data_IF_177018994093
#
_entry.id   IF_177018994093
#
_cell.length_a   1.000
_cell.length_b   1.000
_cell.length_c   1.000
_cell.angle_alpha   90.00
_cell.angle_beta   90.00
_cell.angle_gamma   90.00
#
_symmetry.space_group_name_H-M   'P 1'
#
loop_
_entity.id
_entity.type
_entity.pdbx_description
1 polymer ?
#
# COMPACT_ATOMS: atom_id res chain seq x y z
N UNK A 1 -52.13 17.47 -42.51
CA UNK A 1 -52.53 18.18 -43.70
C UNK A 1 -52.04 19.40 -42.69
N UNK A 2 -51.55 20.22 -43.22
CA UNK A 2 -50.35 21.72 -42.99
C UNK A 2 -51.16 22.34 -42.28
N UNK A 3 -50.90 23.21 -41.19
CA UNK A 3 -51.25 24.70 -41.55
C UNK A 3 -50.08 25.09 -39.78
N UNK A 4 -49.06 26.36 -40.12
CA UNK A 4 -48.78 26.95 -39.39
C UNK A 4 -49.69 28.37 -39.49
N UNK A 5 -49.10 28.77 -37.61
CA UNK A 5 -49.22 30.14 -37.51
C UNK A 5 -48.59 30.82 -37.07
N UNK A 6 -47.30 31.44 -37.23
CA UNK A 6 -45.75 32.24 -36.31
C UNK A 6 -46.62 33.70 -36.33
N UNK A 7 -46.51 34.43 -34.74
CA UNK A 7 -45.96 35.93 -34.81
C UNK A 7 -45.46 35.84 -33.38
N UNK A 8 -43.91 36.38 -33.36
CA UNK A 8 -43.43 37.27 -32.62
C UNK A 8 -43.82 38.22 -31.66
N UNK A 9 -43.35 38.93 -30.69
CA UNK A 9 -41.64 39.05 -30.48
C UNK A 9 -41.85 40.23 -29.09
N UNK A 10 -40.88 40.16 -28.53
CA UNK A 10 -40.26 41.48 -28.16
C UNK A 10 -39.38 41.26 -27.38
N UNK A 11 -37.82 41.48 -27.84
CA UNK A 11 -37.04 42.38 -26.84
C UNK A 11 -37.13 42.91 -25.05
N UNK A 12 -35.97 43.03 -24.48
CA UNK A 12 -34.70 43.51 -24.81
C UNK A 12 -34.08 43.52 -23.11
N UNK A 13 -32.96 43.72 -23.32
CA UNK A 13 -32.26 43.82 -22.01
C UNK A 13 -31.43 42.99 -20.68
N UNK A 14 -30.01 43.48 -20.98
CA UNK A 14 -29.34 42.70 -20.12
C UNK A 14 -27.86 42.43 -20.00
N UNK A 15 -27.49 43.60 -20.87
CA UNK A 15 -25.59 43.35 -20.67
C UNK A 15 -25.07 44.01 -19.89
N UNK A 16 -23.97 43.47 -19.06
CA UNK A 16 -23.17 43.73 -18.46
C UNK A 16 -22.08 42.58 -17.22
N UNK A 17 -21.19 43.26 -17.35
CA UNK A 17 -19.73 42.50 -16.53
C UNK A 17 -19.08 41.27 -16.93
N UNK A 18 -18.31 40.60 -16.75
CA UNK A 18 -16.65 41.52 -16.35
C UNK A 18 -15.42 40.36 -16.78
N UNK A 19 -14.57 40.83 -17.24
CA UNK A 19 -13.31 40.15 -17.27
C UNK A 19 -13.14 39.59 -15.85
N UNK A 20 -11.80 38.18 -16.11
CA UNK A 20 -11.05 37.78 -15.37
C UNK A 20 -11.26 36.83 -13.85
N UNK A 21 -10.52 35.89 -14.41
CA UNK A 21 -9.94 35.00 -13.44
C UNK A 21 -9.97 33.58 -14.15
N UNK A 22 -8.51 33.15 -14.71
CA UNK A 22 -7.94 32.68 -14.16
C UNK A 22 -7.38 31.10 -14.03
N UNK A 23 -6.85 30.57 -14.88
CA UNK A 23 -6.21 29.31 -15.15
C UNK A 23 -6.45 28.55 -14.03
N UNK A 24 -7.20 27.45 -13.53
CA UNK A 24 -6.99 26.14 -12.42
C UNK A 24 -7.22 25.35 -13.13
N UNK A 25 -5.44 25.24 -13.53
CA UNK A 25 -5.12 23.90 -13.62
C UNK A 25 -4.65 23.51 -12.23
N UNK A 26 -5.85 22.84 -11.79
CA UNK A 26 -5.94 21.83 -10.97
C UNK A 26 -4.64 20.72 -10.73
N UNK A 27 -3.74 21.28 -9.41
CA UNK A 27 -2.64 20.08 -9.76
C UNK A 27 -3.55 18.78 -9.54
N UNK A 28 -3.29 18.07 -10.52
CA UNK A 28 -3.81 16.01 -10.14
C UNK A 28 -2.72 16.26 -8.70
N UNK A 29 -3.54 16.24 -7.25
CA UNK A 29 -3.55 15.91 -6.27
C UNK A 29 -3.47 14.33 -6.58
N UNK A 30 -2.07 13.86 -6.74
CA UNK A 30 -2.27 12.55 -6.71
C UNK A 30 -1.96 12.13 -5.55
N UNK A 31 -3.44 11.66 -5.59
CA UNK A 31 -4.67 10.85 -4.38
C UNK A 31 -4.11 9.33 -4.79
N UNK A 32 -3.34 9.10 -3.79
CA UNK A 32 -2.90 7.52 -3.55
C UNK A 32 -2.14 7.54 -1.99
N UNK A 33 -3.13 7.86 -1.46
CA UNK A 33 -3.26 7.67 0.10
C UNK A 33 -4.90 6.83 0.36
N UNK A 34 -4.40 5.15 0.40
CA UNK A 34 -5.61 4.73 0.64
C UNK A 34 -5.75 4.63 2.04
N UNK A 35 -6.87 5.04 2.30
CA UNK A 35 -7.15 5.17 4.20
C UNK A 35 -6.86 4.46 4.90
N UNK A 36 -6.52 3.25 4.86
CA UNK A 36 -6.38 2.39 5.64
C UNK A 36 -4.57 2.40 5.61
N UNK A 37 -4.03 2.82 7.13
CA UNK A 37 -2.32 2.63 7.17
C UNK A 37 -2.77 0.98 7.42
N UNK A 38 -1.23 0.58 6.33
CA UNK A 38 -1.11 -0.86 6.31
C UNK A 38 0.24 -0.96 7.33
N UNK A 39 0.03 -1.56 8.33
CA UNK A 39 0.56 -1.44 9.72
C UNK A 39 2.06 -2.56 9.12
N UNK A 40 3.05 -1.85 9.13
CA UNK A 40 4.44 -2.58 8.82
C UNK A 40 5.01 -2.78 10.02
N UNK A 41 5.55 -3.84 10.76
CA UNK A 41 6.83 -3.80 11.98
C UNK A 41 7.76 -2.50 11.91
N UNK A 42 8.78 -2.85 12.29
CA UNK A 42 9.99 -1.76 12.53
C UNK A 42 11.22 -2.12 11.61
N UNK A 43 10.62 -3.18 10.85
CA UNK A 43 11.40 -3.67 9.76
C UNK A 43 11.47 -3.60 8.43
N UNK A 44 10.02 -2.92 8.67
CA UNK A 44 9.27 -2.45 6.99
C UNK A 44 8.19 -4.10 6.39
N UNK A 45 8.37 -4.97 7.39
CA UNK A 45 7.67 -6.26 6.98
C UNK A 45 6.16 -5.76 7.70
N UNK A 46 4.95 -5.96 6.48
CA UNK A 46 3.72 -6.68 6.79
C UNK A 46 3.26 -7.55 6.93
N UNK A 47 2.84 -7.94 8.18
CA UNK A 47 1.58 -8.88 8.49
C UNK A 47 0.08 -8.71 7.89
N UNK A 48 -0.45 -10.41 7.47
CA UNK A 48 -1.52 -10.31 7.28
C UNK A 48 -2.46 -11.44 8.61
N UNK A 49 -2.77 -11.03 8.97
CA UNK A 49 -3.68 -12.30 10.21
C UNK A 49 -4.85 -12.69 10.04
N UNK A 50 -5.89 -12.31 8.27
CA UNK A 50 -6.27 -12.87 7.74
C UNK A 50 -6.89 -14.15 7.80
N UNK A 51 -7.53 -15.33 8.38
CA UNK A 51 -7.51 -16.40 8.08
C UNK A 51 -8.82 -16.97 9.07
N UNK A 52 -9.17 -18.35 8.80
CA UNK A 52 -10.28 -19.15 9.46
C UNK A 52 -9.28 -19.50 10.58
N UNK A 53 -9.81 -18.99 12.27
CA UNK A 53 -8.89 -19.27 13.12
C UNK A 53 -10.11 -20.26 14.01
N UNK A 54 -9.50 -21.66 14.28
CA UNK A 54 -9.71 -22.79 14.64
C UNK A 54 -9.28 -23.31 16.07
N UNK A 55 -10.12 -23.65 17.02
CA UNK A 55 -9.55 -24.29 18.48
C UNK A 55 -8.29 -24.92 17.91
N UNK A 56 -7.24 -24.38 18.91
CA UNK A 56 -5.66 -24.52 19.08
C UNK A 56 -5.93 -25.47 20.26
N UNK A 57 -5.53 -26.78 20.76
CA UNK A 57 -4.94 -27.56 21.61
C UNK A 57 -4.92 -28.82 20.63
N UNK A 58 -5.22 -30.01 22.13
CA UNK A 58 -5.99 -31.36 21.99
C UNK A 58 -7.44 -31.77 22.89
N UNK A 59 -8.23 -32.49 21.80
CA UNK A 59 -9.66 -32.35 22.01
C UNK A 59 -10.66 -31.46 22.28
N UNK A 60 -10.03 -30.26 21.96
CA UNK A 60 -11.19 -28.98 21.65
C UNK A 60 -12.09 -28.49 20.57
N UNK A 61 -13.08 -28.42 20.67
CA UNK A 61 -14.00 -28.55 19.58
C UNK A 61 -14.35 -27.49 19.60
N UNK A 62 -14.26 -25.96 20.94
CA UNK A 62 -14.86 -24.69 20.85
C UNK A 62 -13.99 -23.84 21.48
N UNK A 63 -13.85 -22.72 20.68
CA UNK A 63 -12.90 -21.59 20.82
C UNK A 63 -12.95 -21.10 22.32
N UNK A 64 -13.92 -20.76 23.31
CA UNK A 64 -14.31 -19.81 24.13
C UNK A 64 -13.86 -21.05 25.50
N UNK A 65 -13.27 -21.15 26.14
CA UNK A 65 -12.80 -21.59 27.72
C UNK A 65 -12.98 -20.36 28.69
N UNK A 66 -13.54 -21.20 30.52
CA UNK A 66 -14.08 -22.77 30.19
C UNK A 66 -15.15 -22.94 28.91
N UNK A 67 -15.14 -24.16 28.41
CA UNK A 67 -16.35 -24.52 27.20
C UNK A 67 -17.89 -24.44 27.95
N UNK A 68 -18.87 -24.31 27.15
CA UNK A 68 -20.38 -24.17 27.54
C UNK A 68 -20.71 -23.21 28.83
N UNK A 69 -19.88 -21.90 29.31
CA UNK A 69 -19.93 -20.91 29.80
C UNK A 69 -20.15 -19.90 28.61
N UNK A 70 -19.75 -19.06 27.78
CA UNK A 70 -20.54 -18.15 27.19
C UNK A 70 -21.86 -18.26 26.33
N UNK A 71 -22.55 -16.67 26.34
CA UNK A 71 -23.60 -16.71 26.16
C UNK A 71 -24.18 -17.11 25.05
N UNK A 72 -25.43 -17.74 24.23
CA UNK A 72 -25.68 -18.47 23.07
C UNK A 72 -25.09 -19.38 22.56
N UNK A 73 -25.23 -19.47 20.91
CA UNK A 73 -24.07 -20.64 20.67
C UNK A 73 -22.83 -20.06 20.46
N UNK A 74 -22.41 -21.84 21.11
CA UNK A 74 -21.48 -21.63 20.84
C UNK A 74 -19.90 -21.45 20.08
N UNK A 75 -18.83 -20.62 19.93
CA UNK A 75 -18.23 -20.40 19.21
C UNK A 75 -17.34 -21.35 18.66
N UNK A 76 -16.96 -21.93 17.25
CA UNK A 76 -16.48 -22.80 17.48
C UNK A 76 -15.51 -22.62 16.32
N UNK A 77 -15.74 -21.61 15.37
CA UNK A 77 -14.87 -20.88 14.62
C UNK A 77 -14.84 -19.12 14.29
N UNK A 78 -13.65 -18.88 14.00
CA UNK A 78 -14.15 -17.35 13.87
C UNK A 78 -13.30 -16.66 12.98
N UNK A 79 -13.50 -16.44 11.89
CA UNK A 79 -12.89 -15.89 10.43
C UNK A 79 -12.28 -14.36 10.65
N UNK A 80 -11.28 -14.45 10.57
CA UNK A 80 -10.55 -12.67 10.54
C UNK A 80 -10.41 -12.26 9.14
N UNK A 81 -10.85 -10.92 8.62
CA UNK A 81 -10.70 -10.31 7.32
C UNK A 81 -10.13 -8.96 7.95
N UNK A 82 -8.45 -8.68 7.36
CA UNK A 82 -7.65 -7.40 7.85
C UNK A 82 -7.39 -6.66 6.51
N UNK A 83 -8.06 -5.22 6.72
CA UNK A 83 -7.95 -3.96 6.33
C UNK A 83 -6.93 -3.12 6.77
N UNK A 84 -5.61 -3.07 6.14
CA UNK A 84 -4.37 -1.88 7.01
C UNK A 84 -4.56 -2.93 8.33
N UNK A 85 -5.18 -1.85 9.50
CA UNK A 85 -5.23 -1.80 10.97
C UNK A 85 -6.84 -2.43 11.20
N UNK A 86 -7.82 -2.11 10.33
CA UNK A 86 -9.00 -2.59 10.39
C UNK A 86 -9.13 -3.90 10.48
N UNK A 87 -10.04 -4.46 11.33
CA UNK A 87 -10.52 -6.23 11.89
C UNK A 87 -11.27 -5.97 11.45
N UNK A 88 -12.09 -6.79 10.55
CA UNK A 88 -13.44 -7.78 10.62
C UNK A 88 -13.50 -8.92 10.56
N UNK A 89 -14.72 -9.55 11.70
CA UNK A 89 -14.29 -11.04 11.80
C UNK A 89 -16.06 -11.55 11.42
N UNK A 90 -16.34 -13.27 11.09
CA UNK A 90 -17.49 -13.74 11.33
C UNK A 90 -17.35 -14.90 11.89
N UNK A 91 -18.01 -15.33 12.50
CA UNK A 91 -18.62 -16.68 13.04
C UNK A 91 -19.63 -17.42 12.73
N UNK A 92 -19.43 -18.90 13.87
CA UNK A 92 -20.37 -19.73 12.89
C UNK A 92 -21.56 -19.91 13.28
N UNK A 93 -22.07 -19.11 13.65
CA UNK A 93 -23.76 -18.57 14.03
C UNK A 93 -23.65 -17.13 12.99
N UNK A 94 -23.12 -16.56 11.98
CA UNK A 94 -23.03 -15.80 11.04
C UNK A 94 -23.07 -14.54 11.71
N UNK A 95 -22.57 -14.06 13.21
CA UNK A 95 -22.56 -12.63 13.79
C UNK A 95 -21.35 -11.91 12.94
N UNK A 96 -21.17 -10.86 12.84
CA UNK A 96 -20.34 -10.10 12.46
C UNK A 96 -19.23 -9.27 13.64
N UNK A 97 -18.61 -9.10 13.49
CA UNK A 97 -17.03 -8.74 14.29
C UNK A 97 -16.49 -7.61 13.52
N UNK A 98 -16.04 -6.67 14.98
CA UNK A 98 -15.61 -5.59 13.83
C UNK A 98 -15.06 -5.16 15.25
N UNK A 99 -13.27 -4.57 14.45
CA UNK A 99 -12.16 -3.96 15.66
C UNK A 99 -10.65 -3.77 14.90
N UNK A 100 -9.84 -4.08 15.51
CA UNK A 100 -8.75 -3.04 15.03
C UNK A 100 -7.27 -3.81 15.66
N UNK A 101 -6.56 -4.15 14.63
CA UNK A 101 -4.85 -3.88 15.28
C UNK A 101 -4.39 -3.09 15.68
N UNK A 102 -3.83 -2.94 16.94
CA UNK A 102 -3.44 -1.62 17.50
C UNK A 102 -2.10 -1.74 17.68
N UNK A 103 -1.33 -2.50 17.18
CA UNK A 103 0.54 -2.26 17.28
C UNK A 103 0.71 -3.55 16.44
N UNK A 104 1.84 -3.65 16.32
CA UNK A 104 2.68 -5.02 15.32
C UNK A 104 4.07 -4.63 15.54
N UNK A 105 4.82 -5.69 15.96
CA UNK A 105 6.36 -5.76 16.24
C UNK A 105 6.83 -7.18 15.80
N UNK A 106 7.17 -7.36 15.37
CA UNK A 106 8.02 -8.53 14.40
C UNK A 106 7.41 -9.58 14.51
N UNK A 107 5.61 -9.82 13.55
CA UNK A 107 4.91 -10.54 13.73
C UNK A 107 4.01 -10.81 14.99
N UNK A 108 4.35 -10.01 15.81
CA UNK A 108 3.38 -10.12 17.02
C UNK A 108 2.11 -8.96 16.53
N UNK A 109 1.01 -9.13 16.65
CA UNK A 109 -0.19 -7.94 16.81
C UNK A 109 -1.09 -8.12 18.24
N UNK A 110 -0.70 -6.73 18.84
CA UNK A 110 -2.29 -6.78 19.56
C UNK A 110 -3.66 -5.83 19.20
N UNK A 111 -4.60 -6.80 19.50
CA UNK A 111 -6.08 -6.61 18.65
C UNK A 111 -7.29 -6.64 19.63
N UNK A 112 -7.84 -5.96 18.95
CA UNK A 112 -9.08 -5.90 19.77
C UNK A 112 -10.82 -6.10 18.71
N UNK A 113 -11.51 -6.74 18.87
CA UNK A 113 -12.90 -7.27 18.52
C UNK A 113 -13.82 -6.85 19.24
N UNK A 114 -14.94 -6.60 18.50
CA UNK A 114 -16.53 -6.20 19.38
C UNK A 114 -17.33 -6.60 18.46
N UNK A 115 -18.05 -7.57 19.31
CA UNK A 115 -19.12 -8.04 18.54
C UNK A 115 -20.78 -8.44 19.48
N UNK A 116 -21.49 -9.33 19.24
CA UNK A 116 -22.51 -9.76 20.03
C UNK A 116 -22.76 -11.44 20.11
N UNK A 117 -23.17 -11.50 21.09
CA UNK A 117 -23.81 -13.38 20.67
C UNK A 117 -24.93 -13.55 20.52
N UNK A 118 -25.46 -14.49 19.86
CA UNK A 118 -27.09 -14.84 19.66
C UNK A 118 -27.86 -14.39 21.17
N UNK A 119 -27.70 -14.62 22.11
CA UNK A 119 -28.21 -14.26 23.15
C UNK A 119 -28.36 -13.09 23.49
N UNK A 120 -28.07 -12.24 22.38
CA UNK A 120 -27.84 -10.62 22.73
C UNK A 120 -26.78 -10.06 23.38
N UNK A 121 -25.97 -10.48 23.88
CA UNK A 121 -24.93 -10.08 25.10
C UNK A 121 -24.11 -9.54 23.40
N UNK A 122 -23.33 -7.75 24.58
CA UNK A 122 -21.82 -7.35 23.97
C UNK A 122 -21.17 -8.11 24.41
N UNK A 123 -19.86 -8.16 23.90
CA UNK A 123 -18.43 -9.10 23.52
C UNK A 123 -17.78 -8.19 23.58
N UNK A 124 -16.73 -8.11 24.31
CA UNK A 124 -15.28 -7.29 23.67
C UNK A 124 -14.28 -8.56 23.74
N UNK A 125 -13.48 -9.10 22.94
CA UNK A 125 -12.31 -10.02 22.48
C UNK A 125 -10.99 -8.62 22.44
N UNK A 126 -10.32 -9.25 23.58
CA UNK A 126 -8.98 -8.57 23.16
C UNK A 126 -7.80 -9.61 23.32
N UNK A 127 -6.48 -9.02 22.98
CA UNK A 127 -5.54 -10.19 23.07
C UNK A 127 -4.38 -9.83 22.09
N UNK A 128 -3.72 -10.92 21.73
CA UNK A 128 -2.31 -11.31 20.59
C UNK A 128 -2.46 -12.15 19.62
N UNK A 129 -2.46 -12.04 18.22
CA UNK A 129 -1.86 -12.37 17.25
C UNK A 129 -0.65 -12.40 16.85
N UNK A 130 -0.08 -13.86 16.69
CA UNK A 130 1.49 -14.41 16.49
C UNK A 130 1.54 -14.65 15.22
N UNK A 131 2.31 -14.14 14.45
CA UNK A 131 3.03 -14.82 13.05
C UNK A 131 4.13 -16.15 12.80
N UNK A 132 3.77 -17.11 12.89
CA UNK A 132 4.85 -18.03 12.64
C UNK A 132 4.41 -19.07 11.23
N UNK A 133 5.53 -19.47 10.39
CA UNK A 133 5.75 -19.90 9.42
C UNK A 133 4.33 -20.64 8.56
N UNK A 134 3.55 -18.81 8.26
CA UNK A 134 2.20 -19.01 7.67
C UNK A 134 1.29 -19.34 8.29
N UNK A 135 1.35 -19.19 10.14
CA UNK A 135 0.46 -19.87 11.12
C UNK A 135 0.35 -18.77 11.48
N UNK A 136 -0.76 -18.04 12.17
CA UNK A 136 -1.02 -17.36 13.12
C UNK A 136 -2.20 -18.04 14.37
N UNK A 137 -1.52 -17.98 15.09
CA UNK A 137 -1.86 -17.99 16.43
C UNK A 137 -2.67 -16.87 17.21
N UNK A 138 -3.90 -17.00 17.84
CA UNK A 138 -4.72 -16.23 18.23
C UNK A 138 -4.78 -16.60 19.76
N UNK A 139 -4.60 -15.92 21.49
CA UNK A 139 -4.24 -15.75 22.60
C UNK A 139 -4.87 -14.76 23.13
N UNK A 140 -6.07 -14.51 23.45
CA UNK A 140 -7.21 -13.58 23.97
C UNK A 140 -8.16 -14.13 24.54
N UNK A 141 -8.83 -12.95 25.33
CA UNK A 141 -9.72 -12.91 26.39
C UNK A 141 -11.26 -12.55 25.90
N UNK A 142 -12.20 -13.04 25.88
CA UNK A 142 -13.17 -13.48 25.43
C UNK A 142 -14.09 -12.47 26.97
N UNK A 143 -14.88 -11.53 26.86
CA UNK A 143 -15.75 -10.74 27.99
C UNK A 143 -16.87 -10.60 27.54
N UNK A 144 -17.97 -10.47 28.29
CA UNK A 144 -19.35 -10.51 27.92
C UNK A 144 -19.95 -10.40 29.66
N UNK A 145 -21.14 -9.99 29.77
CA UNK A 145 -21.79 -9.79 30.83
C UNK A 145 -21.65 -10.86 31.88
N UNK A 146 -21.10 -10.98 33.04
CA UNK A 146 -21.30 -12.10 34.13
C UNK A 146 -20.44 -13.44 33.57
N UNK A 147 -19.50 -13.33 32.43
CA UNK A 147 -18.61 -14.23 31.95
C UNK A 147 -17.34 -13.80 31.40
N UNK A 148 -15.92 -13.97 31.73
CA UNK A 148 -14.75 -14.11 31.14
C UNK A 148 -14.40 -15.16 30.81
N UNK A 149 -13.63 -15.34 29.27
CA UNK A 149 -12.92 -16.65 28.96
C UNK A 149 -11.66 -16.16 28.39
N UNK A 150 -11.03 -17.46 27.79
CA UNK A 150 -9.69 -17.21 26.92
C UNK A 150 -10.11 -17.91 25.74
N UNK A 151 -9.67 -17.53 24.70
CA UNK A 151 -9.54 -18.13 23.60
C UNK A 151 -7.92 -18.89 22.97
N UNK A 152 -8.32 -19.29 22.68
CA UNK A 152 -6.91 -20.28 22.17
C UNK A 152 -6.95 -21.17 20.41
N UNK A 153 -6.57 -20.43 19.82
CA UNK A 153 -7.11 -20.34 18.41
C UNK A 153 -5.50 -20.55 17.69
N UNK A 154 -6.18 -21.24 16.34
CA UNK A 154 -5.03 -21.03 15.02
C UNK A 154 -5.77 -20.96 13.87
N UNK A 155 -5.24 -20.29 13.31
CA UNK A 155 -5.72 -20.06 11.25
C UNK A 155 -4.02 -19.91 10.65
N UNK A 156 -4.52 -20.92 9.37
CA UNK A 156 -3.22 -20.22 8.36
C UNK A 156 -4.08 -18.91 7.99
N UNK A 157 -2.37 -18.31 7.21
CA UNK A 157 -2.44 -16.95 6.61
C UNK A 157 -1.11 -17.03 6.12
N UNK A 158 -1.39 -15.80 4.79
CA UNK A 158 -0.63 -15.44 4.12
C UNK A 158 0.86 -15.34 4.38
N UNK A 159 1.90 -15.41 4.03
CA UNK A 159 3.40 -14.91 3.97
C UNK A 159 3.20 -13.32 3.97
N UNK A 160 4.70 -12.74 4.68
CA UNK A 160 4.45 -11.25 5.15
C UNK A 160 4.96 -10.62 3.94
N UNK A 161 4.49 -9.81 3.18
CA UNK A 161 4.97 -8.57 2.34
C UNK A 161 6.30 -7.69 2.74
N UNK A 162 6.84 -7.35 2.45
CA UNK A 162 7.82 -6.01 2.99
C UNK A 162 7.72 -4.86 1.40
N UNK A 163 7.20 -3.65 2.80
CA UNK A 163 7.37 -2.25 2.48
C UNK A 163 8.72 -1.83 2.31
N UNK A 164 9.66 -2.15 1.83
CA UNK A 164 11.07 -1.76 1.55
C UNK A 164 11.16 0.08 1.15
N UNK A 165 11.26 1.09 2.07
CA UNK A 165 11.59 2.64 1.55
C UNK A 165 12.20 2.47 0.35
N UNK A 166 11.58 3.20 -1.02
CA UNK A 166 12.50 3.23 -2.38
C UNK A 166 13.30 4.83 -1.83
N UNK A 167 14.81 4.21 -1.42
CA UNK A 167 15.91 5.12 -1.61
C UNK A 167 15.33 6.13 -2.67
N UNK A 168 16.03 7.70 -2.70
CA UNK A 168 16.15 8.62 -3.54
C UNK A 168 16.93 7.72 -4.48
N UNK A 169 16.60 7.95 -5.51
CA UNK A 169 17.41 7.59 -6.76
C UNK A 169 18.50 8.37 -7.07
N UNK A 170 19.59 7.85 -7.27
CA UNK A 170 20.77 8.86 -8.06
C UNK A 170 21.99 8.28 -9.02
N UNK A 171 22.30 9.15 -9.55
CA UNK A 171 23.44 8.87 -10.64
C UNK A 171 25.07 9.23 -9.94
N UNK A 172 25.83 8.50 -10.03
CA UNK A 172 27.76 8.50 -9.79
C UNK A 172 28.20 8.36 -11.55
N UNK A 173 29.22 9.09 -11.67
CA UNK A 173 29.16 10.72 -11.35
C UNK A 173 28.28 11.55 -11.93
N UNK A 174 27.58 12.96 -11.12
CA UNK A 174 26.64 13.30 -11.34
C UNK A 174 27.18 14.53 -12.78
N UNK A 175 28.35 14.32 -12.89
CA UNK A 175 29.02 14.95 -14.26
C UNK A 175 30.02 14.65 -15.17
N UNK A 176 30.50 14.88 -16.15
CA UNK A 176 31.75 14.21 -16.88
C UNK A 176 31.87 15.22 -18.12
N UNK A 177 33.27 15.36 -18.47
CA UNK A 177 33.65 15.97 -19.31
C UNK A 177 34.32 15.05 -20.28
N UNK A 178 34.24 14.76 -21.49
CA UNK A 178 34.82 13.78 -22.39
C UNK A 178 35.51 14.50 -23.84
N UNK A 179 36.87 14.90 -23.93
CA UNK A 179 37.83 15.85 -24.87
C UNK A 179 37.79 15.36 -25.84
N UNK A 180 37.94 13.83 -25.88
CA UNK A 180 38.62 12.70 -26.79
C UNK A 180 37.79 12.02 -27.55
N UNK A 181 37.61 11.66 -29.18
CA UNK A 181 36.76 11.29 -29.79
C UNK A 181 36.85 9.74 -28.98
N UNK A 182 35.85 9.21 -28.88
CA UNK A 182 35.63 7.66 -28.44
C UNK A 182 35.77 7.22 -27.16
N UNK A 183 36.26 8.74 -26.19
CA UNK A 183 36.56 8.31 -24.73
C UNK A 183 34.93 8.17 -24.21
N UNK A 184 35.12 7.01 -23.37
CA UNK A 184 34.29 6.81 -22.44
C UNK A 184 34.00 6.98 -20.93
N UNK A 185 32.86 7.07 -20.54
CA UNK A 185 32.47 7.44 -19.12
C UNK A 185 31.65 6.49 -18.39
N UNK A 186 32.10 5.49 -17.29
CA UNK A 186 30.69 4.64 -16.47
C UNK A 186 29.74 5.53 -15.97
N UNK A 187 29.06 5.19 -15.55
CA UNK A 187 28.15 5.94 -14.25
C UNK A 187 27.33 4.77 -14.15
N UNK A 188 26.86 5.11 -13.14
CA UNK A 188 26.17 3.71 -11.93
C UNK A 188 25.13 4.67 -11.18
N UNK A 189 24.07 3.79 -11.29
CA UNK A 189 22.36 4.06 -10.64
C UNK A 189 22.86 3.26 -9.12
N UNK A 190 22.36 3.88 -8.29
CA UNK A 190 21.66 3.45 -6.46
C UNK A 190 20.72 4.32 -6.49
N UNK A 191 20.18 3.53 -5.03
CA UNK A 191 18.55 3.98 -4.57
C UNK A 191 17.51 3.37 -5.59
N UNK A 192 16.11 3.93 -5.80
CA UNK A 192 15.61 3.20 -6.70
C UNK A 192 15.04 1.90 -6.47
N UNK A 193 14.24 1.74 -7.19
CA UNK A 193 14.00 0.21 -6.72
C UNK A 193 14.92 -1.11 -7.41
N UNK A 194 16.22 -0.30 -8.24
CA UNK A 194 17.05 -1.42 -8.72
C UNK A 194 16.65 -1.40 -10.19
N UNK A 195 15.40 -1.26 -10.34
CA UNK A 195 15.09 -1.68 -11.85
C UNK A 195 15.40 -0.37 -12.28
N UNK A 196 16.53 -0.06 -13.20
CA UNK A 196 17.00 0.83 -13.81
C UNK A 196 16.67 1.13 -15.34
N UNK A 197 16.44 1.77 -16.02
CA UNK A 197 16.22 2.62 -16.97
C UNK A 197 17.03 4.00 -18.10
N UNK A 198 18.10 3.76 -18.14
CA UNK A 198 18.50 4.93 -18.71
C UNK A 198 18.30 5.78 -20.28
N UNK A 199 18.15 7.06 -20.73
CA UNK A 199 18.04 7.76 -21.33
C UNK A 199 19.13 8.58 -21.75
N UNK A 200 19.55 9.24 -22.64
CA UNK A 200 19.93 10.47 -22.98
C UNK A 200 19.52 11.38 -24.12
N UNK A 201 20.36 12.70 -23.93
CA UNK A 201 18.95 13.46 -24.60
C UNK A 201 19.51 14.26 -26.20
N UNK A 202 21.14 13.62 -26.42
CA UNK A 202 21.82 13.61 -27.27
C UNK A 202 22.49 12.91 -28.03
N UNK A 203 22.20 11.62 -29.17
CA UNK A 203 22.30 11.04 -29.50
C UNK A 203 23.56 11.27 -30.90
N UNK A 204 23.97 12.71 -31.00
CA UNK A 204 24.98 13.01 -31.88
C UNK A 204 26.31 13.43 -31.24
N UNK A 205 26.01 13.97 -29.59
CA UNK A 205 27.20 13.92 -28.88
C UNK A 205 27.73 12.68 -28.07
N UNK A 206 27.05 11.43 -28.44
CA UNK A 206 27.17 10.23 -27.65
C UNK A 206 26.33 8.98 -27.69
N UNK A 207 26.52 7.88 -27.61
CA UNK A 207 25.59 6.24 -27.40
C UNK A 207 26.10 5.95 -25.90
N UNK A 208 25.03 5.28 -25.57
CA UNK A 208 25.00 4.04 -24.21
C UNK A 208 25.53 2.68 -24.95
N UNK A 209 26.20 2.10 -23.90
CA UNK A 209 26.49 0.20 -23.71
C UNK A 209 25.50 -0.27 -24.33
N UNK A 210 24.47 0.41 -23.09
CA UNK A 210 22.86 -0.31 -22.93
C UNK A 210 21.89 1.09 -22.23
N UNK A 211 20.63 0.44 -22.20
CA UNK A 211 19.78 1.43 -21.68
C UNK A 211 18.93 0.78 -20.78
N UNK A 212 19.23 -0.56 -20.07
CA UNK A 212 18.89 -1.25 -18.84
C UNK A 212 20.60 -1.52 -17.91
N UNK A 213 20.06 -1.34 -16.53
CA UNK A 213 20.73 -2.01 -15.41
C UNK A 213 21.55 -1.45 -14.65
N UNK A 214 22.45 -1.64 -13.44
CA UNK A 214 22.94 -0.76 -12.36
C UNK A 214 24.07 0.11 -12.79
N UNK A 215 24.48 -0.05 -14.18
CA UNK A 215 25.96 0.59 -14.69
C UNK A 215 25.39 0.40 -16.02
N UNK A 216 25.76 1.70 -16.84
CA UNK A 216 26.03 2.09 -18.15
C UNK A 216 27.42 2.78 -18.44
N UNK A 217 27.73 2.30 -19.57
CA UNK A 217 29.17 3.23 -20.61
C UNK A 217 28.92 4.02 -21.28
N UNK A 218 28.82 5.57 -21.37
CA UNK A 218 28.59 6.57 -22.31
C UNK A 218 29.72 6.34 -23.42
N UNK A 219 29.75 6.70 -24.26
CA UNK A 219 30.60 7.10 -25.34
C UNK A 219 30.18 8.40 -26.08
N UNK A 220 31.44 8.98 -26.31
CA UNK A 220 31.83 10.05 -27.06
C UNK A 220 31.90 10.24 -28.97
N UNK A 221 30.80 10.96 -28.72
CA UNK A 221 31.17 10.19 -30.69
C UNK A 221 31.15 12.21 -31.33
N UNK A 222 30.87 13.04 -30.79
CA UNK A 222 31.11 14.50 -31.40
C UNK A 222 30.99 15.33 -30.26
N UNK A 223 31.49 16.19 -30.32
CA UNK A 223 31.08 17.84 -29.53
C UNK A 223 29.58 18.08 -29.57
N UNK A 224 29.76 18.73 -28.03
CA UNK A 224 28.12 19.15 -27.86
C UNK A 224 28.03 19.09 -26.08
N UNK A 225 26.87 18.80 -25.71
CA UNK A 225 26.37 18.57 -24.11
C UNK A 225 25.40 17.69 -24.70
N UNK A 226 24.66 16.81 -23.38
CA UNK A 226 24.11 15.72 -23.12
C UNK A 226 23.94 15.65 -21.81
N UNK A 227 22.36 15.54 -21.52
CA UNK A 227 21.89 14.82 -20.36
C UNK A 227 21.89 13.41 -20.51
N UNK A 228 22.29 12.90 -19.34
CA UNK A 228 22.01 11.21 -19.08
C UNK A 228 20.84 11.32 -17.82
N UNK A 229 20.00 10.41 -18.39
CA UNK A 229 19.28 10.39 -17.24
C UNK A 229 18.59 8.90 -16.84
N UNK A 230 18.65 8.71 -15.27
CA UNK A 230 17.97 7.39 -15.04
C UNK A 230 16.33 7.15 -14.55
N UNK A 231 16.09 6.53 -14.96
CA UNK A 231 14.56 6.20 -14.07
C UNK A 231 14.10 4.99 -13.14
N UNK A 232 13.30 4.56 -12.34
CA UNK A 232 13.58 3.94 -11.58
C UNK A 232 11.86 4.18 -10.56
N UNK A 233 11.22 3.24 -11.05
CA UNK A 233 9.85 3.57 -10.94
C UNK A 233 8.91 4.77 -10.45
N UNK A 234 8.75 5.74 -11.07
CA UNK A 234 8.83 7.39 -10.99
C UNK A 234 9.71 7.93 -10.60
N UNK A 235 11.15 7.79 -10.28
CA UNK A 235 12.26 8.22 -9.49
C UNK A 235 12.47 8.53 -10.66
N UNK A 236 13.75 9.66 -10.94
CA UNK A 236 14.46 10.05 -11.61
C UNK A 236 15.67 10.57 -11.23
N UNK A 237 16.65 10.28 -11.73
CA UNK A 237 18.27 11.41 -11.94
C UNK A 237 18.68 12.03 -12.56
N UNK A 238 19.45 12.40 -13.07
CA UNK A 238 20.29 12.95 -13.98
C UNK A 238 22.33 13.05 -14.22
N UNK A 239 22.43 13.35 -14.74
CA UNK A 239 23.90 13.63 -14.83
C UNK A 239 24.28 14.91 -16.29
N UNK A 240 25.35 15.42 -16.22
CA UNK A 240 25.22 16.05 -17.13
C UNK A 240 26.61 15.61 -17.52
N UNK A 241 26.71 15.57 -19.22
CA UNK A 241 27.88 15.58 -19.77
C UNK A 241 28.12 16.24 -20.96
N UNK A 242 29.93 17.02 -20.84
CA UNK A 242 29.96 17.65 -21.86
C UNK A 242 30.70 16.91 -22.59
N UNK A 243 30.91 16.80 -24.09
CA UNK A 243 31.80 16.59 -24.90
C UNK A 243 32.15 17.89 -25.93
N UNK A 244 34.07 18.15 -25.27
CA UNK A 244 34.66 18.94 -26.13
C UNK A 244 35.16 18.31 -27.12
#
# INVERSE_FOLDING_TARGET
MKTLRTVSGWMLLGGLLLAMAGALAGCDVDSVDSTTAVPSDNSGKIYNYSGLYLPAGTNVDLLVFPTNRQSGVKLTWLRLLQYGTVLEGYDNANKTWTGKISSINEGNASFTLEGTTTAGNHVNVAGSLRYADQNSTMDATWIEPGFSGSIFARAAVSAPSTNTPITSLSISPTSATLSIGNSTRTFTASGGSGNYTWTHSNASCGSLSATTGNSITYTRLAAGTDTLTVSSEGFVATASITCQ
#
